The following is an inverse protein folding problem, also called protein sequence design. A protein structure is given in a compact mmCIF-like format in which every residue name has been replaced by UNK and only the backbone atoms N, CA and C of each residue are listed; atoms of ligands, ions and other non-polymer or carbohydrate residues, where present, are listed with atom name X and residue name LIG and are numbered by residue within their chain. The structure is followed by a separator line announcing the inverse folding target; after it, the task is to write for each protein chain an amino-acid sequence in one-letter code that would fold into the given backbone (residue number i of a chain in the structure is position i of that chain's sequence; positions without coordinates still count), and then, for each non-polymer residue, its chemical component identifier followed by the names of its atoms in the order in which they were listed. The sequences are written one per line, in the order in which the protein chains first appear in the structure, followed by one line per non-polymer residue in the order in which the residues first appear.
data_IF_710714621545
#
_entry.id   IF_710714621545
#
_cell.length_a   1.000
_cell.length_b   1.000
_cell.length_c   1.000
_cell.angle_alpha   90.00
_cell.angle_beta   90.00
_cell.angle_gamma   90.00
#
_symmetry.space_group_name_H-M   'P 1'
#
loop_
_entity.id
_entity.type
_entity.pdbx_description
1 polymer ?
#
# COMPACT_ATOMS: atom_id res chain seq x y z
N UNK A 1 9.95 10.23 3.00
CA UNK A 1 9.90 11.58 2.31
C UNK A 1 8.57 11.64 1.38
N UNK A 2 8.05 10.12 0.66
CA UNK A 2 7.26 9.99 0.05
C UNK A 2 5.97 9.90 0.81
N UNK A 3 5.48 9.50 2.44
CA UNK A 3 4.33 9.54 2.58
C UNK A 3 4.29 11.08 3.34
N UNK A 4 5.15 11.75 3.27
CA UNK A 4 5.16 13.18 3.85
C UNK A 4 4.63 13.96 2.45
N UNK A 5 5.04 13.55 1.07
CA UNK A 5 4.49 13.78 -0.10
C UNK A 5 2.94 13.57 -0.51
N UNK A 6 2.70 12.50 -0.30
CA UNK A 6 1.29 12.25 0.03
C UNK A 6 0.52 13.09 0.61
N UNK A 7 0.67 13.15 1.92
CA UNK A 7 -0.05 14.44 2.37
C UNK A 7 -0.36 15.67 1.95
N UNK A 8 0.63 16.61 1.75
CA UNK A 8 1.39 17.48 0.84
C UNK A 8 0.58 17.51 0.12
N UNK A 9 0.58 16.75 -0.96
CA UNK A 9 -0.42 17.08 -2.39
C UNK A 9 -2.10 16.35 -1.83
N UNK A 10 -2.64 15.54 -0.52
CA UNK A 10 -3.64 16.05 -0.21
C UNK A 10 -4.59 16.61 0.31
N UNK A 11 -3.61 17.95 0.79
CA UNK A 11 -3.99 19.15 1.33
C UNK A 11 -4.25 20.56 0.11
N UNK A 12 -2.87 19.65 -0.97
CA UNK A 12 -3.40 21.00 -2.29
C UNK A 12 -4.80 20.42 -2.91
N UNK A 13 -4.95 19.56 -3.15
CA UNK A 13 -5.62 18.72 -3.72
C UNK A 13 -7.37 19.10 -3.04
N UNK A 14 -7.16 19.23 -1.68
CA UNK A 14 -8.36 18.71 -0.60
C UNK A 14 -9.75 19.89 -1.15
N UNK A 15 -9.51 21.34 -1.77
CA UNK A 15 -10.46 22.32 -1.98
C UNK A 15 -11.02 22.06 -3.53
N UNK A 16 -10.16 21.34 -4.27
CA UNK A 16 -10.50 20.88 -5.96
C UNK A 16 -11.32 19.73 -6.12
N UNK A 17 -11.11 18.94 -4.71
CA UNK A 17 -11.48 17.39 -4.51
C UNK A 17 -13.38 17.66 -4.63
N UNK A 18 -14.08 16.81 -5.63
CA UNK A 18 -15.35 16.92 -5.48
C UNK A 18 -15.83 15.97 -4.04
N UNK A 19 -17.07 15.89 -3.61
CA UNK A 19 -17.58 15.31 -2.19
C UNK A 19 -17.53 14.07 -2.67
N UNK A 20 -17.22 13.43 -3.50
CA UNK A 20 -17.14 11.81 -4.05
C UNK A 20 -16.64 11.77 -5.04
N UNK A 21 -15.44 10.85 -5.01
CA UNK A 21 -14.20 9.91 -5.76
C UNK A 21 -14.14 8.74 -6.08
N UNK A 22 -13.59 8.19 -6.70
CA UNK A 22 -13.56 6.91 -6.81
C UNK A 22 -13.32 6.27 -6.27
N UNK A 23 -14.03 5.16 -5.54
CA UNK A 23 -12.85 4.40 -4.59
C UNK A 23 -13.26 2.60 -4.82
N UNK A 24 -13.21 2.13 -5.93
CA UNK A 24 -13.18 0.76 -6.41
C UNK A 24 -13.50 0.39 -8.06
N UNK A 25 -12.64 -0.28 -8.61
CA UNK A 25 -12.70 -0.34 -9.87
C UNK A 25 -12.86 -1.70 -9.92
N UNK A 26 -13.73 -2.03 -10.77
CA UNK A 26 -13.62 -3.21 -11.62
C UNK A 26 -12.24 -3.74 -12.31
N UNK A 27 -12.83 -5.08 -12.10
CA UNK A 27 -11.66 -5.61 -13.13
C UNK A 27 -11.51 -5.21 -14.87
N UNK A 28 -11.98 -4.84 -15.55
CA UNK A 28 -11.98 -3.62 -16.54
C UNK A 28 -11.42 -2.37 -16.49
N UNK A 29 -11.33 -2.07 -15.19
CA UNK A 29 -10.88 -0.63 -15.01
C UNK A 29 -12.08 0.01 -14.58
N UNK A 30 -13.28 -0.25 -14.62
CA UNK A 30 -14.12 1.08 -14.91
C UNK A 30 -14.64 0.93 -13.54
N UNK A 31 -15.21 2.33 -12.69
CA UNK A 31 -15.38 2.47 -11.75
C UNK A 31 -16.92 2.13 -11.60
N UNK A 32 -17.08 1.60 -10.47
CA UNK A 32 -18.36 1.12 -9.64
C UNK A 32 -18.75 1.34 -8.11
N UNK A 33 -17.20 2.28 -7.46
CA UNK A 33 -18.12 2.73 -6.34
C UNK A 33 -17.39 4.13 -5.81
N UNK A 34 -17.99 4.88 -5.58
CA UNK A 34 -17.66 6.06 -4.88
C UNK A 34 -17.47 6.32 -3.86
N UNK A 35 -16.34 7.10 -3.26
CA UNK A 35 -16.32 7.08 -1.57
C UNK A 35 -15.95 8.23 -1.47
N UNK A 36 -16.00 9.09 -0.18
CA UNK A 36 -15.82 10.46 0.34
C UNK A 36 -14.62 11.55 0.35
N UNK A 37 -14.35 12.41 -0.20
CA UNK A 37 -12.82 13.08 -0.15
C UNK A 37 -11.79 12.40 0.85
N UNK A 38 -12.06 12.20 1.96
CA UNK A 38 -11.20 11.77 3.50
C UNK A 38 -10.65 9.72 2.98
N UNK A 39 -11.70 9.76 2.26
CA UNK A 39 -11.54 8.38 2.15
C UNK A 39 -10.37 7.90 0.44
N UNK A 40 -10.56 8.82 -0.61
CA UNK A 40 -9.55 8.64 -1.51
C UNK A 40 -8.31 9.37 -1.41
N UNK A 41 -8.12 10.78 -0.47
CA UNK A 41 -7.28 11.66 -0.08
C UNK A 41 -6.74 11.41 1.05
N UNK A 42 -6.80 11.08 2.23
CA UNK A 42 -6.38 10.94 3.79
C UNK A 42 -6.08 9.28 3.62
N UNK A 43 -6.86 8.64 3.63
CA UNK A 43 -6.92 7.41 3.98
C UNK A 43 -5.19 6.15 3.10
N UNK A 44 -5.45 6.82 2.27
CA UNK A 44 -3.85 6.15 1.59
C UNK A 44 -2.92 6.68 2.11
N UNK A 45 -2.36 7.63 2.73
CA UNK A 45 -1.38 8.59 3.44
C UNK A 45 -1.25 7.81 4.54
N UNK A 46 -2.29 7.69 5.31
CA UNK A 46 -2.51 7.33 6.81
C UNK A 46 -2.44 5.42 6.75
N UNK A 47 -2.66 5.21 6.06
CA UNK A 47 -2.32 3.70 5.72
C UNK A 47 -1.22 3.34 5.35
N UNK A 48 -0.13 4.19 4.68
CA UNK A 48 1.01 4.09 4.78
C UNK A 48 2.08 4.85 5.39
N UNK A 49 1.29 5.37 6.01
CA UNK A 49 2.19 6.15 7.49
C UNK A 49 2.03 4.93 8.69
N UNK A 50 0.69 4.02 8.87
CA UNK A 50 0.86 3.19 9.59
C UNK A 50 1.39 2.24 9.11
N UNK A 51 1.39 1.42 7.98
CA UNK A 51 2.17 0.03 7.87
C UNK A 51 3.97 0.45 8.00
N UNK A 52 4.56 2.03 7.73
CA UNK A 52 5.66 2.13 7.90
C UNK A 52 5.87 2.34 9.41
N UNK A 53 4.90 2.59 10.37
CA UNK A 53 5.27 3.13 12.16
C UNK A 53 5.21 1.68 12.16
N UNK A 54 4.55 0.59 12.43
CA UNK A 54 4.50 -0.64 12.50
C UNK A 54 5.90 -1.37 12.22
N UNK A 55 6.39 -1.23 11.10
CA UNK A 55 7.65 -1.60 10.46
C UNK A 55 9.06 -1.12 11.51
N UNK A 56 8.58 -0.01 12.03
CA UNK A 56 9.78 1.11 12.35
C UNK A 56 9.83 0.46 14.24
N UNK A 57 8.30 0.40 14.63
CA UNK A 57 7.85 -0.28 15.95
C UNK A 57 8.49 -1.67 15.78
N UNK A 58 8.58 -2.47 14.98
CA UNK A 58 8.69 -3.96 15.22
C UNK A 58 10.52 -3.68 14.78
N UNK A 59 10.82 -3.22 14.11
CA UNK A 59 12.59 -2.90 14.01
C UNK A 59 12.86 -2.07 15.55
N UNK A 60 12.24 -1.47 16.27
CA UNK A 60 12.94 -0.84 16.99
C UNK A 60 12.27 -1.63 18.89
N UNK A 61 11.68 -2.22 19.13
CA UNK A 61 10.49 -2.97 19.95
C UNK A 61 11.53 -4.43 19.67
N UNK A 62 11.90 -5.16 18.67
CA UNK A 62 12.76 -6.68 18.71
C UNK A 62 14.02 -6.48 17.80
N UNK A 63 14.62 -5.94 17.70
CA UNK A 63 16.02 -5.65 16.90
C UNK A 63 16.84 -7.43 17.63
N UNK A 64 16.80 -8.15 18.53
CA UNK A 64 17.35 -9.21 18.57
C UNK A 64 16.64 -10.23 18.31
N UNK A 65 15.74 -10.17 18.06
CA UNK A 65 14.47 -11.42 17.58
C UNK A 65 14.41 -11.79 15.91
N UNK A 66 14.49 -10.82 14.69
CA UNK A 66 14.21 -11.03 13.68
C UNK A 66 15.86 -11.06 12.93
N UNK A 67 16.42 -12.24 12.16
CA UNK A 67 17.30 -12.42 11.74
C UNK A 67 17.75 -11.05 10.15
N UNK A 68 19.17 -10.56 9.61
CA UNK A 68 18.76 -10.13 8.91
C UNK A 68 17.94 -10.67 7.57
N UNK A 69 17.34 -11.51 7.26
CA UNK A 69 17.21 -12.12 6.22
C UNK A 69 15.25 -11.56 6.40
N UNK A 70 14.73 -11.86 7.31
CA UNK A 70 13.58 -11.62 7.97
C UNK A 70 12.91 -9.84 7.70
N UNK A 71 13.92 -8.95 8.19
CA UNK A 71 14.20 -7.87 8.21
C UNK A 71 14.38 -7.21 6.52
N UNK A 72 14.99 -7.88 5.77
CA UNK A 72 15.10 -7.27 4.25
C UNK A 72 13.82 -7.76 3.94
N UNK A 73 13.46 -8.95 4.05
CA UNK A 73 11.69 -9.28 3.60
C UNK A 73 10.87 -8.23 3.84
N UNK A 74 10.95 -8.00 5.17
CA UNK A 74 9.47 -6.88 5.63
C UNK A 74 9.65 -5.74 5.31
N UNK A 75 11.00 -5.27 5.08
CA UNK A 75 11.16 -3.90 4.22
C UNK A 75 10.92 -4.19 2.73
N UNK A 76 10.55 -5.67 1.60
CA UNK A 76 10.47 -5.67 0.92
C UNK A 76 8.79 -5.28 0.72
N UNK A 77 8.37 -5.98 1.80
CA UNK A 77 6.47 -6.26 1.78
C UNK A 77 6.14 -4.74 2.03
N UNK A 78 6.97 -3.82 2.75
CA UNK A 78 6.54 -2.64 3.06
C UNK A 78 6.24 -1.46 2.20
N UNK A 79 8.08 -1.46 1.13
CA UNK A 79 8.00 -1.04 -0.11
C UNK A 79 6.75 -1.29 -1.30
N UNK A 80 6.54 -2.73 -1.16
CA UNK A 80 5.51 -3.26 -2.49
C UNK A 80 4.12 -2.84 -1.93
N UNK A 81 3.46 -2.12 -0.55
CA UNK A 81 2.74 -1.82 0.10
C UNK A 81 2.50 -0.52 -0.43
N UNK A 82 3.93 0.02 -0.23
CA UNK A 82 4.05 1.53 -0.56
C UNK A 82 3.73 2.04 -2.15
N UNK A 83 4.13 0.78 -3.18
CA UNK A 83 3.97 0.97 -3.95
C UNK A 83 2.50 1.10 -5.32
N UNK A 84 1.81 0.43 -3.90
CA UNK A 84 0.35 0.41 -4.17
C UNK A 84 -0.63 1.51 -3.61
N UNK A 85 0.16 1.79 -2.69
CA UNK A 85 -1.13 3.09 -2.31
C UNK A 85 -0.34 4.32 -2.54
N UNK A 86 0.50 4.03 -3.29
CA UNK A 86 1.42 5.72 -4.17
C UNK A 86 0.41 5.23 -5.66
N UNK A 87 0.47 3.71 -6.49
CA UNK A 87 -0.46 3.93 -7.65
C UNK A 87 -1.68 4.42 -7.54
N UNK A 88 -2.89 3.89 -6.11
CA UNK A 88 -4.21 4.66 -6.07
C UNK A 88 -4.22 5.50 -6.01
N UNK A 89 -3.46 6.17 -4.67
CA UNK A 89 -3.38 7.82 -4.77
C UNK A 89 -3.28 8.80 -5.50
N UNK A 90 -1.92 7.95 -6.44
CA UNK A 90 -2.04 8.76 -8.00
C UNK A 90 -2.99 8.57 -8.47
N UNK A 91 -3.86 7.71 -9.21
CA UNK A 91 -4.70 7.48 -9.93
C UNK A 91 -5.91 8.56 -9.08
N UNK A 92 -6.50 8.57 -8.09
CA UNK A 92 -7.39 9.65 -7.13
C UNK A 92 -7.31 11.33 -7.83
N UNK A 93 -5.89 10.89 -7.67
CA UNK A 93 -5.05 12.63 -7.57
C UNK A 93 -5.16 12.86 -9.11
N UNK A 94 -4.96 11.94 -10.52
CA UNK A 94 -5.34 12.43 -11.77
C UNK A 94 -6.65 12.03 -11.95
N UNK A 95 -7.08 11.47 -11.45
CA UNK A 95 -9.15 11.67 -11.60
C UNK A 95 -9.39 12.79 -10.95
N UNK A 96 -9.12 13.04 -9.98
CA UNK A 96 -9.92 14.98 -9.30
C UNK A 96 -9.27 15.94 -10.54
N UNK A 97 -8.05 15.46 -11.10
CA UNK A 97 -7.92 16.88 -12.14
C UNK A 97 -8.20 16.23 -13.86
N UNK A 98 -9.40 15.82 -13.35
CA UNK A 98 -9.74 15.59 -14.72
C UNK A 98 -9.37 14.26 -15.86
N UNK A 99 -8.19 13.31 -15.70
CA UNK A 99 -6.99 12.56 -16.21
C UNK A 99 -7.61 11.25 -15.46
N UNK A 100 -8.61 10.69 -16.70
CA UNK A 100 -8.94 9.00 -16.08
C UNK A 100 -8.15 8.28 -17.14
N UNK A 101 -7.39 7.33 -16.13
CA UNK A 101 -6.77 6.06 -16.30
C UNK A 101 -7.53 4.42 -15.91
N UNK A 102 -6.65 3.77 -16.76
CA UNK A 102 -6.96 2.45 -16.06
C UNK A 102 -6.03 2.55 -15.25
N UNK A 103 -6.24 2.07 -13.87
CA UNK A 103 -5.54 1.80 -12.41
C UNK A 103 -5.17 0.33 -12.82
N UNK A 104 -5.64 -0.54 -13.38
CA UNK A 104 -4.98 -2.10 -13.66
C UNK A 104 -3.87 -1.90 -14.07
N UNK A 105 -3.23 -1.27 -15.00
CA UNK A 105 -2.42 -0.92 -15.91
C UNK A 105 -0.89 -0.96 -14.61
N UNK A 106 -1.47 -0.44 -13.29
CA UNK A 106 -0.38 -0.12 -12.25
C UNK A 106 -0.63 -1.21 -11.30
N UNK A 107 -1.82 -1.29 -11.00
CA UNK A 107 -2.62 -1.80 -9.85
C UNK A 107 -2.64 -3.92 -9.85
N UNK A 108 -2.34 -4.47 -10.99
CA UNK A 108 -2.34 -5.86 -10.93
C UNK A 108 -0.84 -6.28 -10.94
N UNK A 109 0.11 -5.50 -11.51
CA UNK A 109 1.63 -5.53 -11.52
C UNK A 109 2.06 -5.27 -9.77
N UNK A 110 1.66 -4.07 -9.69
CA UNK A 110 1.98 -3.83 -7.83
C UNK A 110 1.03 -4.91 -6.69
N UNK A 111 -0.02 -5.58 -7.07
CA UNK A 111 -0.27 -6.82 -6.34
C UNK A 111 0.40 -7.66 -6.38
N UNK A 112 0.51 -8.07 -7.91
CA UNK A 112 1.68 -9.34 -7.92
C UNK A 112 3.01 -9.37 -6.97
N UNK A 113 3.88 -8.14 -7.46
CA UNK A 113 4.77 -8.08 -6.22
C UNK A 113 4.45 -7.89 -5.30
N UNK A 114 3.20 -7.43 -4.68
CA UNK A 114 3.06 -7.38 -3.35
C UNK A 114 2.79 -9.26 -2.44
N UNK A 115 2.07 -10.11 -3.69
CA UNK A 115 2.25 -11.42 -3.46
C UNK A 115 3.66 -11.77 -3.57
N UNK A 116 4.92 -11.84 -4.07
CA UNK A 116 5.86 -11.75 -4.72
C UNK A 116 6.36 -11.94 -3.16
N UNK A 117 7.01 -10.53 -2.47
CA UNK A 117 7.18 -9.87 -1.37
C UNK A 117 6.75 -10.35 -0.10
N UNK A 118 5.30 -11.13 0.20
CA UNK A 118 4.43 -11.48 1.39
C UNK A 118 5.06 -13.07 1.21
N UNK A 119 5.01 -13.71 -0.01
CA UNK A 119 5.70 -14.83 -0.12
C UNK A 119 6.92 -14.85 0.61
N UNK A 120 7.84 -14.05 0.09
CA UNK A 120 9.22 -14.29 0.33
C UNK A 120 9.08 -13.93 1.83
N UNK A 121 8.43 -13.13 2.57
CA UNK A 121 8.75 -13.27 4.13
C UNK A 121 8.19 -14.22 5.09
N UNK A 122 7.10 -15.01 4.43
CA UNK A 122 6.69 -15.92 4.81
C UNK A 122 7.57 -17.24 5.13
N UNK A 123 8.47 -17.17 3.79
CA UNK A 123 8.99 -18.38 3.61
C UNK A 123 10.64 -18.61 4.53
N UNK A 124 11.07 -16.90 5.12
CA UNK A 124 12.05 -16.55 6.27
C UNK A 124 11.34 -16.47 7.18
N UNK A 125 10.30 -16.93 7.88
CA UNK A 125 9.52 -16.43 9.31
C UNK A 125 10.07 -18.18 9.79
N UNK A 126 10.43 -18.35 10.67
CA UNK A 126 10.89 -19.64 11.26
C UNK A 126 9.61 -20.77 11.59
N UNK A 127 8.96 -19.63 12.63
CA UNK A 127 7.34 -20.36 13.04
C UNK A 127 6.76 -21.13 11.87
N UNK A 128 6.65 -21.30 10.49
CA UNK A 128 6.13 -21.43 9.55
C UNK A 128 6.56 -22.95 9.07
N UNK A 129 7.64 -23.03 9.15
CA UNK A 129 8.43 -23.96 8.88
C UNK A 129 8.02 -25.55 9.69
N UNK A 130 7.79 -25.35 10.41
CA UNK A 130 7.26 -26.51 11.37
C UNK A 130 5.91 -27.02 11.55
N UNK A 131 5.06 -26.70 10.70
CA UNK A 131 3.50 -27.22 10.95
C UNK A 131 3.12 -28.04 9.85
N UNK A 132 4.47 -28.46 8.69
CA UNK A 132 3.96 -29.69 7.79
C UNK A 132 4.66 -30.52 8.57
N UNK A 133 3.43 -31.96 8.48
CA UNK A 133 3.78 -32.78 9.50
C UNK A 133 4.71 -33.49 10.36
N UNK A 134 4.20 -33.96 11.26
CA UNK A 134 5.16 -35.07 12.25
C UNK A 134 5.13 -36.80 11.22
N UNK A 135 5.95 -37.21 10.99
CA UNK A 135 5.90 -38.47 10.36
C UNK A 135 5.48 -39.68 11.23
#
# INVERSE_FOLDING_TARGET
MIIAAMFAVAYVEWPLTPPSIPAHWTLGGSIDRFGGKFQGLLLLPLSAALVWGLIAAVALGRQRKFDAPVRRALLLLGYALLVIFIAVFGDQVLWINGVALNINYFLLPATLLMCAALGNLLLRVPGWRHGAMPG
#
